data_IF_703519259364
#
_entry.id   IF_703519259364
#
_cell.length_a   1.000
_cell.length_b   1.000
_cell.length_c   1.000
_cell.angle_alpha   90.00
_cell.angle_beta   90.00
_cell.angle_gamma   90.00
#
_symmetry.space_group_name_H-M   'P 1'
#
loop_
_entity.id
_entity.type
_entity.pdbx_description
1 polymer ?
#
# COMPACT_ATOMS: atom_id res chain seq x y z
N UNK A 1 20.75 -11.08 7.71
CA UNK A 1 19.85 -10.49 7.74
C UNK A 1 19.71 -10.14 5.58
N UNK A 2 19.20 -10.90 5.01
CA UNK A 2 19.38 -10.61 3.71
C UNK A 2 19.38 -9.25 3.30
N UNK A 3 20.38 -8.87 2.69
CA UNK A 3 20.26 -7.35 1.97
C UNK A 3 20.57 -7.43 0.71
N UNK A 4 20.47 -9.13 0.09
CA UNK A 4 20.10 -8.77 -1.37
C UNK A 4 18.64 -8.84 -2.26
N UNK A 5 17.84 -8.23 -1.27
CA UNK A 5 17.33 -7.62 -2.58
C UNK A 5 17.05 -6.40 -3.26
N UNK A 6 18.38 -6.26 -3.77
CA UNK A 6 18.78 -5.36 -4.06
C UNK A 6 17.70 -5.26 -5.47
N UNK A 7 17.34 -4.31 -5.46
CA UNK A 7 16.64 -3.76 -6.92
C UNK A 7 17.61 -4.41 -7.98
N UNK A 8 17.47 -5.26 -8.63
CA UNK A 8 17.74 -5.10 -9.91
C UNK A 8 16.44 -5.71 -11.10
N UNK A 9 15.68 -5.24 -10.47
CA UNK A 9 14.60 -5.10 -11.59
C UNK A 9 14.94 -4.21 -12.63
N UNK A 10 15.60 -4.47 -13.48
CA UNK A 10 15.82 -3.49 -14.54
C UNK A 10 14.55 -2.42 -14.84
N UNK A 11 15.09 -1.02 -14.98
CA UNK A 11 14.09 -0.53 -14.87
C UNK A 11 13.05 -0.42 -16.21
N UNK A 12 13.88 -1.22 -17.36
CA UNK A 12 12.69 -1.90 -18.29
C UNK A 12 11.53 -2.89 -17.96
N UNK A 13 12.07 -3.76 -16.64
CA UNK A 13 11.14 -4.99 -16.38
C UNK A 13 10.04 -3.50 -15.80
N UNK A 14 10.12 -3.12 -15.11
CA UNK A 14 9.47 -2.32 -14.10
C UNK A 14 8.47 -1.52 -15.04
N UNK A 15 9.19 -0.84 -16.13
CA UNK A 15 8.28 0.23 -17.11
C UNK A 15 7.43 -1.30 -17.79
N UNK A 16 8.16 -2.50 -18.39
CA UNK A 16 7.25 -3.13 -18.79
C UNK A 16 6.24 -3.88 -17.91
N UNK A 17 6.26 -4.17 -16.62
CA UNK A 17 5.26 -4.67 -16.03
C UNK A 17 3.90 -3.17 -15.94
N UNK A 18 4.47 -2.23 -15.70
CA UNK A 18 3.68 -1.16 -15.90
C UNK A 18 3.03 -0.97 -16.88
N UNK A 19 3.71 -1.02 -18.75
CA UNK A 19 3.04 -1.05 -19.76
C UNK A 19 1.67 -2.23 -19.88
N UNK A 20 2.41 -3.40 -19.08
CA UNK A 20 1.07 -4.49 -19.17
C UNK A 20 -0.53 -4.39 -18.38
N UNK A 21 -0.20 -3.75 -17.03
CA UNK A 21 -1.10 -3.39 -16.41
C UNK A 21 -1.71 -2.34 -17.09
N UNK A 22 -1.27 -1.23 -17.31
CA UNK A 22 -1.86 -0.22 -18.76
C UNK A 22 -2.64 -0.68 -19.70
N UNK A 23 -2.17 -1.57 -20.10
CA UNK A 23 -3.26 -2.83 -21.61
C UNK A 23 -4.29 -2.86 -21.03
N UNK A 24 -3.93 -3.87 -19.95
CA UNK A 24 -5.32 -4.71 -19.33
C UNK A 24 -6.25 -3.64 -18.45
N UNK A 25 -6.33 -2.58 -18.27
CA UNK A 25 -7.35 -1.79 -17.82
C UNK A 25 -7.72 -1.25 -19.35
N UNK A 26 -7.02 -0.92 -20.59
CA UNK A 26 -7.60 -0.72 -21.79
C UNK A 26 -8.57 -1.89 -22.13
N UNK A 27 -7.67 -3.05 -22.28
CA UNK A 27 -8.43 -4.20 -23.19
C UNK A 27 -9.52 -4.43 -21.97
N UNK A 28 -9.84 -3.92 -21.22
CA UNK A 28 -11.28 -4.35 -19.81
C UNK A 28 -11.06 -5.84 -18.93
N UNK A 29 -9.24 -6.24 -19.67
CA UNK A 29 -9.92 -7.48 -18.02
C UNK A 29 -9.73 -7.04 -16.72
N UNK A 30 -9.05 -5.79 -16.43
CA UNK A 30 -9.30 -5.38 -15.25
C UNK A 30 -10.13 -4.08 -15.47
N UNK A 31 -10.89 -3.77 -14.08
CA UNK A 31 -11.38 -2.23 -14.50
C UNK A 31 -10.03 -1.35 -13.51
N UNK A 32 -10.05 0.54 -14.00
CA UNK A 32 -8.77 1.21 -13.41
C UNK A 32 -9.49 1.28 -11.96
N UNK A 33 -10.55 0.84 -11.42
CA UNK A 33 -11.38 1.26 -10.15
C UNK A 33 -10.32 -0.10 -9.76
N UNK A 34 -10.59 -0.95 -9.83
CA UNK A 34 -10.15 -2.68 -9.15
C UNK A 34 -8.34 -2.54 -9.04
N UNK A 35 -7.76 -1.57 -9.87
CA UNK A 35 -6.04 -1.42 -10.05
C UNK A 35 -5.67 -0.55 -8.96
N UNK A 36 -6.54 0.53 -8.94
CA UNK A 36 -6.22 1.75 -8.01
C UNK A 36 -6.70 1.42 -6.48
N UNK A 37 -7.49 0.70 -6.61
CA UNK A 37 -7.81 -0.52 -5.06
C UNK A 37 -6.97 -1.23 -4.50
N UNK A 38 -6.07 -1.85 -5.30
CA UNK A 38 -5.33 -2.49 -4.93
C UNK A 38 -3.87 -2.11 -4.62
N UNK A 39 -3.73 -1.13 -5.60
CA UNK A 39 -2.45 -0.04 -4.87
C UNK A 39 -2.75 0.46 -4.23
N UNK A 40 -3.97 1.06 -4.00
CA UNK A 40 -3.81 1.69 -2.95
C UNK A 40 -4.33 0.81 -1.42
N UNK A 41 -4.76 -0.28 -1.33
CA UNK A 41 -4.45 -1.17 -0.29
C UNK A 41 -2.83 -1.33 -0.26
N UNK A 42 -2.06 -1.64 -1.20
CA UNK A 42 -0.45 -1.50 -0.88
C UNK A 42 -0.26 -0.88 -0.61
N UNK A 43 -0.19 0.68 -0.77
CA UNK A 43 0.74 1.78 -0.46
C UNK A 43 -0.08 2.10 1.12
N UNK A 44 -1.23 1.77 1.18
CA UNK A 44 -1.66 1.92 2.79
C UNK A 44 -1.26 0.66 3.89
N UNK A 45 -0.50 -0.48 3.24
CA UNK A 45 0.09 -1.59 4.00
C UNK A 45 1.52 -1.43 4.46
N UNK A 46 2.24 -0.22 3.41
CA UNK A 46 3.41 0.30 3.66
C UNK A 46 3.38 1.13 4.44
N UNK A 47 2.52 2.32 4.73
CA UNK A 47 2.51 3.70 5.34
C UNK A 47 2.23 3.08 6.86
N UNK A 48 1.36 2.00 6.76
CA UNK A 48 1.54 1.27 8.24
C UNK A 48 2.48 0.45 9.05
N UNK A 49 3.04 -0.12 8.32
CA UNK A 49 4.33 -1.01 8.64
C UNK A 49 5.25 0.09 9.00
N UNK A 50 6.02 1.02 7.87
CA UNK A 50 6.63 2.35 8.40
C UNK A 50 6.23 3.35 9.79
N UNK A 51 5.09 3.02 9.63
CA UNK A 51 4.66 3.50 11.28
C UNK A 51 4.87 2.91 12.44
N UNK A 52 4.68 1.51 12.27
CA UNK A 52 4.81 0.70 12.96
C UNK A 52 6.20 0.35 13.57
N UNK A 53 7.15 0.38 12.58
CA UNK A 53 8.74 0.49 12.47
C UNK A 53 8.94 1.87 13.09
N UNK A 54 8.28 3.28 13.56
CA UNK A 54 8.60 3.94 14.47
C UNK A 54 7.50 3.71 15.44
N UNK A 55 7.54 2.26 16.55
CA UNK A 55 6.34 3.02 17.32
C UNK A 55 7.54 3.60 18.53
N UNK A 56 6.69 3.88 19.21
CA UNK A 56 7.66 5.16 20.45
C UNK A 56 8.25 4.15 21.66
N UNK A 57 9.21 4.01 22.12
CA UNK A 57 10.03 3.16 23.43
C UNK A 57 9.32 4.13 24.32
N UNK A 58 9.08 5.21 24.42
CA UNK A 58 8.54 6.33 25.57
C UNK A 58 7.48 5.97 25.38
N UNK A 59 6.52 6.10 26.57
CA UNK A 59 4.90 6.76 26.91
C UNK A 59 4.91 7.91 26.86
N UNK A 60 5.68 9.18 25.69
CA UNK A 60 5.34 10.26 26.10
C UNK A 60 5.69 10.65 24.16
N UNK A 61 5.96 9.29 23.74
CA UNK A 61 5.48 9.76 22.06
C UNK A 61 4.73 9.10 21.92
N UNK A 62 3.95 8.15 22.40
CA UNK A 62 2.54 7.39 21.76
C UNK A 62 1.17 8.18 21.38
N UNK A 63 0.73 9.37 22.23
CA UNK A 63 -0.35 9.85 21.85
C UNK A 63 0.00 10.80 20.16
N UNK A 64 1.10 11.41 20.23
CA UNK A 64 1.86 11.86 18.84
C UNK A 64 1.52 11.08 18.26
N UNK A 65 2.39 9.82 17.96
CA UNK A 65 2.51 8.41 17.15
C UNK A 65 0.80 8.20 17.21
N UNK A 66 0.05 8.12 17.44
CA UNK A 66 -1.29 7.21 17.43
C UNK A 66 -2.03 8.41 16.56
N UNK A 67 -1.86 9.76 16.94
CA UNK A 67 -2.67 10.79 15.79
C UNK A 67 -2.26 10.81 14.37
N UNK A 68 -1.14 10.03 14.51
CA UNK A 68 -0.40 10.01 13.21
C UNK A 68 -0.82 8.37 12.31
N UNK A 69 -1.08 7.42 13.05
CA UNK A 69 -1.87 6.00 12.46
C UNK A 69 -3.07 6.05 12.87
N UNK A 70 -3.78 6.78 13.34
CA UNK A 70 -5.05 6.69 13.66
C UNK A 70 -5.81 6.97 12.38
N UNK A 71 -5.63 8.19 10.99
CA UNK A 71 -6.11 8.08 10.15
C UNK A 71 -6.03 7.31 9.01
N UNK A 72 -4.55 6.20 9.36
CA UNK A 72 -4.39 5.07 8.19
C UNK A 72 -4.97 4.05 9.13
N UNK A 73 -5.36 3.61 10.18
CA UNK A 73 -6.47 2.62 10.57
C UNK A 73 -7.53 2.87 10.47
N UNK A 74 -8.41 4.15 9.64
CA UNK A 74 -9.58 4.45 9.41
C UNK A 74 -9.64 4.39 8.52
N UNK A 75 -8.50 4.25 6.94
CA UNK A 75 -8.55 4.08 5.88
C UNK A 75 -8.84 2.41 5.64
N UNK A 76 -8.39 1.76 6.38
CA UNK A 76 -8.15 0.40 6.62
C UNK A 76 -10.07 0.15 6.66
N UNK A 77 -10.44 0.58 7.70
CA UNK A 77 -11.47 0.14 8.25
C UNK A 77 -12.85 0.56 7.28
N UNK A 78 -12.73 1.66 6.29
CA UNK A 78 -13.99 2.00 5.18
C UNK A 78 -13.38 0.59 4.29
N UNK A 79 -12.03 0.23 3.96
CA UNK A 79 -11.87 -0.38 2.83
C UNK A 79 -12.59 -1.87 3.15
N UNK A 80 -12.12 -1.93 3.98
CA UNK A 80 -12.56 -3.44 4.65
C UNK A 80 -14.44 -4.03 4.64
N UNK A 81 -15.00 -2.81 5.12
CA UNK A 81 -16.24 -2.49 5.16
C UNK A 81 -16.42 -2.74 3.72
N UNK A 82 -16.46 -2.06 2.40
CA UNK A 82 -16.67 -1.92 1.09
C UNK A 82 -17.15 -3.10 0.56
N UNK A 83 -15.15 -4.08 1.07
CA UNK A 83 -15.36 -5.13 -0.01
C UNK A 83 -16.17 -6.18 0.39
N UNK A 84 -16.98 -6.51 1.87
CA UNK A 84 -17.34 -7.29 1.75
C UNK A 84 -18.74 -7.79 1.68
N UNK A 85 -19.31 -6.04 0.62
CA UNK A 85 -20.76 -6.07 0.19
C UNK A 85 -20.96 -6.33 -1.28
N UNK A 86 -20.01 -7.38 -1.80
CA UNK A 86 -20.51 -7.80 -3.12
C UNK A 86 -20.49 -9.06 -2.78
#
# INVERSE_FOLDING_TARGET
MNRDFEVQRSTGEVLSLAAKLVRGVISGQFSAASLKALLGAMSLSGKLGAAYERYPETPAGFEAWVARVRPLWEAVGISTERSRSK
#
